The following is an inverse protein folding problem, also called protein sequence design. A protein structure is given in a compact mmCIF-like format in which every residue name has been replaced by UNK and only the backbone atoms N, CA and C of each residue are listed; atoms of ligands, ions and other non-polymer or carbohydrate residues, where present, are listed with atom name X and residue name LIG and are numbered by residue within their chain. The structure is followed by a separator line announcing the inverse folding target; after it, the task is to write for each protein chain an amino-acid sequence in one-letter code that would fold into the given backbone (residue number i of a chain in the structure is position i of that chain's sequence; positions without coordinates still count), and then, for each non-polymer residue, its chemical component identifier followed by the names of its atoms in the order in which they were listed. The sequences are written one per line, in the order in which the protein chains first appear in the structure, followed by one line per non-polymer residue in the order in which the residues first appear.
data_IF_638864527234
#
_entry.id   IF_638864527234
#
_cell.length_a   1.000
_cell.length_b   1.000
_cell.length_c   1.000
_cell.angle_alpha   90.00
_cell.angle_beta   90.00
_cell.angle_gamma   90.00
#
_symmetry.space_group_name_H-M   'P 1'
#
loop_
_entity.id
_entity.type
_entity.pdbx_description
1 polymer ?
#
# COMPACT_ATOMS: atom_id res chain seq x y z
N UNK A 1 12.74 -8.43 -34.42
CA UNK A 1 12.19 -9.29 -33.13
C UNK A 1 12.53 -8.04 -31.87
N UNK A 2 11.61 -7.26 -31.32
CA UNK A 2 11.94 -6.45 -30.39
C UNK A 2 11.10 -6.95 -28.95
N UNK A 3 12.64 -7.05 -27.80
CA UNK A 3 12.46 -7.46 -27.08
C UNK A 3 11.27 -6.63 -25.85
N UNK A 4 10.45 -6.86 -25.76
CA UNK A 4 9.59 -6.57 -24.39
C UNK A 4 10.64 -6.57 -23.28
N UNK A 5 10.88 -5.45 -22.93
CA UNK A 5 11.90 -5.90 -21.25
C UNK A 5 10.03 -5.74 -20.49
N UNK A 6 9.99 -6.95 -19.55
CA UNK A 6 8.54 -7.02 -18.64
C UNK A 6 9.41 -6.18 -17.46
N UNK A 7 9.17 -5.18 -17.26
CA UNK A 7 9.19 -4.65 -15.31
C UNK A 7 8.22 -5.41 -15.10
N UNK A 8 8.38 -5.70 -13.87
CA UNK A 8 7.84 -6.41 -12.88
C UNK A 8 7.27 -5.71 -11.61
N UNK A 9 6.53 -5.17 -11.23
CA UNK A 9 6.34 -5.01 -10.03
C UNK A 9 4.92 -5.02 -8.71
N UNK A 10 4.67 -5.17 -7.92
CA UNK A 10 4.15 -4.71 -6.79
C UNK A 10 4.00 -4.31 -5.59
N UNK A 11 2.72 -3.32 -5.79
CA UNK A 11 2.98 -2.32 -4.20
C UNK A 11 1.52 -2.74 -3.81
N UNK A 12 1.36 -3.46 -2.45
CA UNK A 12 0.17 -3.52 -1.64
C UNK A 12 -0.15 -1.68 -1.29
N UNK A 13 -1.26 -1.64 -0.85
CA UNK A 13 -1.56 -0.35 -0.58
C UNK A 13 -0.44 0.55 0.80
N UNK A 14 -0.12 -0.15 1.36
CA UNK A 14 -0.05 -0.41 2.87
C UNK A 14 1.82 0.53 2.38
N UNK A 15 2.19 0.02 1.05
CA UNK A 15 3.67 0.28 0.74
C UNK A 15 4.10 1.35 0.52
N UNK A 16 2.68 2.59 -0.05
CA UNK A 16 2.43 3.66 -0.19
C UNK A 16 2.73 4.72 0.95
N UNK A 17 2.24 4.40 2.40
CA UNK A 17 2.32 4.70 3.50
C UNK A 17 3.55 4.57 3.85
N UNK A 18 4.60 4.01 4.28
CA UNK A 18 5.42 3.97 4.65
C UNK A 18 6.67 4.47 3.90
N UNK A 19 6.58 4.42 2.63
CA UNK A 19 7.36 5.09 1.99
C UNK A 19 7.18 6.50 1.93
N UNK A 20 6.19 7.62 2.15
CA UNK A 20 5.89 8.48 2.02
C UNK A 20 6.71 9.56 2.95
N UNK A 21 6.77 8.76 4.38
CA UNK A 21 7.67 9.75 5.69
C UNK A 21 9.36 9.76 5.18
N UNK A 22 9.92 9.27 4.33
CA UNK A 22 11.67 9.36 3.80
C UNK A 22 11.80 10.62 3.08
N UNK A 23 11.30 10.93 2.37
CA UNK A 23 11.45 11.93 1.03
C UNK A 23 11.45 13.23 1.43
N UNK A 24 11.64 13.74 2.77
CA UNK A 24 12.32 14.80 3.09
C UNK A 24 12.90 15.20 4.69
N UNK A 25 14.40 14.93 4.82
CA UNK A 25 14.80 15.82 5.86
C UNK A 25 14.57 16.86 5.75
N UNK A 26 14.01 17.78 6.90
CA UNK A 26 13.81 18.86 7.79
C UNK A 26 15.18 19.72 7.37
N UNK A 27 15.42 19.93 6.04
CA UNK A 27 15.84 21.50 6.50
C UNK A 27 15.68 22.77 7.05
N UNK A 28 15.98 22.67 8.50
CA UNK A 28 16.18 23.91 9.27
C UNK A 28 15.58 23.84 10.53
N UNK A 29 16.15 23.41 11.52
CA UNK A 29 16.18 24.14 12.88
C UNK A 29 17.84 24.54 13.14
N UNK A 30 17.96 25.36 12.74
CA UNK A 30 19.17 26.48 13.35
C UNK A 30 19.34 27.59 12.21
N UNK A 31 18.61 28.98 12.24
CA UNK A 31 19.02 29.97 11.51
C UNK A 31 19.18 31.32 12.46
N UNK A 32 20.43 31.91 12.69
CA UNK A 32 20.47 33.19 12.47
C UNK A 32 19.73 33.96 11.75
N UNK A 33 19.74 35.46 11.56
CA UNK A 33 18.92 35.85 10.33
C UNK A 33 19.58 36.27 9.00
N UNK A 34 19.16 36.26 8.03
CA UNK A 34 18.65 36.46 7.17
C UNK A 34 19.96 37.76 5.88
N UNK A 35 20.42 37.47 4.79
CA UNK A 35 21.24 38.41 3.91
C UNK A 35 19.95 38.20 2.84
N UNK A 36 19.56 38.91 2.63
CA UNK A 36 18.86 39.57 1.35
C UNK A 36 19.41 39.08 -0.13
N UNK A 37 18.42 38.37 -0.93
CA UNK A 37 18.99 38.26 -2.46
C UNK A 37 19.11 36.87 -2.87
N UNK A 38 18.00 36.61 -3.34
CA UNK A 38 17.74 35.33 -4.51
C UNK A 38 15.96 34.82 -4.73
N UNK A 39 15.40 35.73 -5.43
CA UNK A 39 14.29 34.51 -5.53
C UNK A 39 14.76 33.37 -5.99
N UNK A 40 14.94 32.43 -5.57
CA UNK A 40 14.95 31.08 -6.38
C UNK A 40 13.11 30.56 -6.36
N UNK A 41 12.55 30.74 -7.87
CA UNK A 41 11.58 29.72 -7.84
C UNK A 41 12.07 28.64 -7.64
N UNK A 42 10.77 27.86 -6.28
CA UNK A 42 10.65 26.56 -6.59
C UNK A 42 10.38 25.65 -7.34
N UNK A 43 11.80 25.05 -8.35
CA UNK A 43 10.37 24.72 -9.57
C UNK A 43 9.44 23.47 -8.98
N UNK A 44 8.79 23.15 -9.53
CA UNK A 44 7.89 22.11 -9.09
C UNK A 44 8.32 20.90 -10.01
N UNK A 45 8.52 20.25 -9.19
CA UNK A 45 9.28 18.77 -9.64
C UNK A 45 10.49 18.79 -11.01
N UNK A 46 11.51 18.43 -10.60
CA UNK A 46 12.39 17.82 -11.23
C UNK A 46 12.12 16.29 -11.57
N UNK A 47 12.33 15.84 -12.74
CA UNK A 47 11.64 15.13 -13.03
C UNK A 47 12.59 14.02 -12.72
N UNK A 48 12.28 12.88 -11.62
CA UNK A 48 12.97 12.23 -10.44
C UNK A 48 14.19 11.60 -11.10
N UNK A 49 14.09 11.26 -12.61
CA UNK A 49 15.20 10.63 -13.81
C UNK A 49 16.28 11.91 -13.87
N UNK A 50 16.01 12.92 -13.75
CA UNK A 50 16.97 14.21 -13.71
C UNK A 50 17.40 14.02 -12.38
N UNK A 51 16.90 14.19 -11.54
CA UNK A 51 17.11 14.09 -9.67
C UNK A 51 18.16 12.97 -9.63
N UNK A 52 17.69 11.65 -10.41
CA UNK A 52 18.75 10.70 -10.26
C UNK A 52 19.58 10.65 -11.20
N UNK A 53 19.88 11.82 -12.09
CA UNK A 53 21.36 11.41 -12.75
C UNK A 53 22.22 12.19 -12.22
N UNK A 54 21.71 13.15 -11.61
CA UNK A 54 22.18 14.64 -10.97
C UNK A 54 23.14 13.72 -9.18
N UNK A 55 22.18 13.03 -8.94
CA UNK A 55 22.20 12.66 -7.82
C UNK A 55 23.54 11.59 -8.16
N UNK A 56 23.07 10.84 -8.99
CA UNK A 56 24.31 9.72 -9.19
C UNK A 56 25.81 10.41 -9.61
N UNK A 57 26.06 11.48 -10.53
CA UNK A 57 27.07 12.61 -10.66
C UNK A 57 27.54 12.94 -9.62
N UNK A 58 26.95 13.10 -8.74
CA UNK A 58 27.40 13.50 -7.37
C UNK A 58 27.83 12.59 -6.56
N UNK A 59 27.62 11.45 -6.47
CA UNK A 59 28.35 10.01 -5.54
C UNK A 59 29.52 9.75 -6.40
N UNK A 60 29.13 9.65 -7.65
CA UNK A 60 30.59 9.45 -8.42
C UNK A 60 31.39 10.29 -8.49
N UNK A 61 31.58 11.63 -8.34
CA UNK A 61 32.50 12.58 -8.12
C UNK A 61 33.03 12.11 -6.25
N UNK A 62 32.73 11.38 -5.66
CA UNK A 62 33.02 11.00 -4.30
C UNK A 62 32.17 11.76 -3.03
N UNK A 63 31.36 12.81 -3.77
CA UNK A 63 30.28 13.21 -2.40
C UNK A 63 29.21 12.18 -2.16
N UNK A 64 29.96 11.10 -1.26
CA UNK A 64 29.11 9.95 -0.56
C UNK A 64 28.03 10.78 0.60
N UNK A 65 28.08 11.54 1.01
CA UNK A 65 27.15 12.03 1.80
C UNK A 65 25.58 12.14 1.18
N UNK A 66 26.00 11.70 -0.12
CA UNK A 66 24.62 12.62 -1.18
C UNK A 66 23.96 10.77 -1.43
N UNK A 67 24.69 9.90 -0.75
CA UNK A 67 23.60 8.80 -1.05
C UNK A 67 22.67 8.05 -0.36
N UNK A 68 22.26 9.05 0.81
CA UNK A 68 20.93 8.50 1.25
C UNK A 68 20.14 9.36 0.27
N UNK A 69 20.13 10.51 -0.31
CA UNK A 69 19.50 11.03 -1.23
C UNK A 69 19.14 10.58 -2.81
N UNK A 70 19.93 10.15 -2.62
CA UNK A 70 19.98 9.10 -4.36
C UNK A 70 19.20 7.59 -3.98
N UNK A 71 19.07 6.83 -2.75
CA UNK A 71 18.78 5.89 -2.48
C UNK A 71 17.16 6.28 -2.36
N UNK A 72 16.85 7.50 -1.89
CA UNK A 72 15.45 8.38 -1.73
C UNK A 72 14.64 7.95 -2.60
N UNK A 73 15.56 8.83 -3.85
CA UNK A 73 15.24 8.77 -5.54
C UNK A 73 15.16 7.77 -5.79
N UNK A 74 15.42 6.75 -5.94
CA UNK A 74 15.65 5.55 -6.02
C UNK A 74 14.08 4.34 -5.29
N UNK A 75 13.72 4.65 -4.29
CA UNK A 75 12.66 4.33 -3.86
C UNK A 75 11.45 4.93 -4.39
N UNK A 76 11.44 6.45 -4.37
CA UNK A 76 10.53 7.20 -5.42
C UNK A 76 10.31 6.76 -6.61
N UNK A 77 11.73 6.53 -7.89
CA UNK A 77 11.03 5.26 -8.61
C UNK A 77 10.34 4.23 -8.67
N UNK A 78 10.64 3.64 -7.67
CA UNK A 78 9.86 2.38 -7.78
C UNK A 78 8.30 2.90 -7.21
N UNK A 79 8.10 3.64 -6.75
CA UNK A 79 6.54 4.25 -6.13
C UNK A 79 5.83 4.38 -7.82
N UNK A 80 6.87 5.29 -8.87
CA UNK A 80 6.24 6.19 -9.81
C UNK A 80 6.08 4.88 -11.26
N UNK A 81 6.99 3.71 -11.19
CA UNK A 81 7.22 3.17 -12.03
C UNK A 81 6.85 1.48 -12.20
N UNK A 82 7.28 0.94 -10.46
CA UNK A 82 6.99 -0.11 -9.83
C UNK A 82 8.27 -0.95 -10.23
N UNK A 83 9.17 -0.12 -10.55
CA UNK A 83 10.62 -1.32 -10.88
C UNK A 83 10.80 -1.50 -9.51
N UNK A 84 10.79 -3.03 -9.44
CA UNK A 84 11.90 -3.13 -7.88
C UNK A 84 13.43 -3.72 -8.19
N UNK A 85 13.69 -3.27 -9.28
CA UNK A 85 15.41 -3.22 -9.39
C UNK A 85 15.82 -1.70 -8.72
N UNK A 86 15.11 -0.68 -8.77
CA UNK A 86 15.65 0.06 -7.78
C UNK A 86 15.85 -0.36 -6.49
N UNK A 87 14.93 -1.20 -5.62
CA UNK A 87 14.87 -1.83 -4.10
C UNK A 87 17.11 -1.98 -4.00
N UNK A 88 17.14 -3.16 -5.13
CA UNK A 88 18.58 -3.56 -4.90
C UNK A 88 19.64 -2.22 -5.10
N UNK A 89 19.11 -1.31 -5.72
CA UNK A 89 20.18 -0.46 -6.12
C UNK A 89 20.23 0.26 -4.74
N UNK A 90 18.83 0.67 -4.28
CA UNK A 90 18.85 1.67 -2.99
C UNK A 90 20.01 0.88 -2.11
N UNK A 91 19.62 -0.53 -2.14
CA UNK A 91 20.31 -1.19 -0.71
C UNK A 91 21.76 -0.84 -0.69
N UNK A 92 22.25 -1.38 -2.11
CA UNK A 92 23.60 -1.23 -2.35
C UNK A 92 24.20 -0.02 -1.41
N UNK A 93 23.80 1.17 -1.45
CA UNK A 93 23.86 2.59 -1.17
C UNK A 93 23.68 2.52 0.04
N UNK A 94 22.61 2.45 0.95
CA UNK A 94 22.03 2.47 2.34
C UNK A 94 23.15 1.57 3.01
N UNK A 95 23.82 0.36 2.36
CA UNK A 95 24.85 -0.85 3.08
C UNK A 95 26.16 0.03 2.91
N UNK A 96 26.38 0.71 1.89
CA UNK A 96 27.65 1.10 1.88
C UNK A 96 28.03 2.42 2.88
N UNK A 97 26.70 3.30 2.69
CA UNK A 97 26.89 4.67 3.46
C UNK A 97 26.76 4.18 4.68
N UNK A 98 26.13 2.95 5.65
CA UNK A 98 25.81 2.92 7.02
C UNK A 98 27.29 1.90 7.45
N UNK A 99 28.38 1.39 6.52
CA UNK A 99 28.96 0.72 6.92
C UNK A 99 30.44 1.57 6.75
N UNK A 100 30.11 3.07 6.22
CA UNK A 100 31.25 4.05 6.71
C UNK A 100 30.83 4.92 7.90
N UNK A 101 29.32 5.20 8.26
CA UNK A 101 29.00 5.88 9.27
C UNK A 101 27.62 4.98 9.74
N UNK A 102 27.84 4.44 10.83
CA UNK A 102 26.48 3.29 11.31
C UNK A 102 25.34 4.17 12.29
N UNK A 103 25.78 5.40 12.34
CA UNK A 103 24.58 5.84 13.14
C UNK A 103 24.18 7.08 12.00
N UNK A 104 24.21 7.30 11.27
CA UNK A 104 23.70 8.29 10.04
C UNK A 104 22.19 8.15 9.92
N UNK A 105 21.92 9.10 10.48
CA UNK A 105 20.52 9.03 10.21
C UNK A 105 19.67 9.22 8.94
N UNK A 106 20.55 9.63 8.17
CA UNK A 106 19.65 9.90 6.84
C UNK A 106 19.85 8.55 6.37
N UNK A 107 21.11 8.11 6.23
CA UNK A 107 20.95 6.66 5.45
C UNK A 107 19.75 4.91 6.80
N UNK A 108 20.14 5.63 7.84
CA UNK A 108 19.07 4.91 8.56
C UNK A 108 17.41 5.12 8.17
N UNK A 109 17.01 6.07 8.01
CA UNK A 109 15.50 6.61 7.74
C UNK A 109 15.39 5.48 6.47
N UNK A 110 16.35 5.72 5.20
CA UNK A 110 15.87 5.30 3.97
C UNK A 110 16.24 3.77 3.95
N UNK A 111 17.07 3.03 4.75
CA UNK A 111 17.22 1.78 4.84
C UNK A 111 16.16 1.00 5.47
N UNK A 112 15.44 1.87 6.76
CA UNK A 112 13.89 1.70 7.15
C UNK A 112 13.26 1.81 6.54
N UNK A 113 13.10 2.39 5.61
CA UNK A 113 11.66 2.60 4.20
C UNK A 113 12.00 1.79 2.93
N UNK A 114 13.12 1.44 2.81
CA UNK A 114 13.28 0.17 1.81
C UNK A 114 13.25 -1.14 2.46
N UNK A 115 12.74 -1.21 3.78
CA UNK A 115 12.88 -2.40 4.83
C UNK A 115 11.83 -2.65 4.50
N UNK A 116 10.70 -1.62 4.37
CA UNK A 116 9.08 -1.16 5.04
C UNK A 116 8.87 -1.50 3.25
N UNK A 117 9.22 -1.46 2.42
CA UNK A 117 8.81 -1.14 1.18
C UNK A 117 9.16 -2.90 0.59
N UNK A 118 9.99 -3.79 1.28
CA UNK A 118 10.14 -5.08 1.52
C UNK A 118 9.27 -5.93 1.64
N UNK A 119 8.47 -5.29 2.92
CA UNK A 119 7.25 -5.72 3.52
C UNK A 119 8.13 -6.71 4.60
N UNK A 120 9.62 -6.13 5.16
CA UNK A 120 10.46 -6.30 6.40
C UNK A 120 10.12 -5.26 7.77
N UNK A 121 8.81 -5.68 8.18
CA UNK A 121 8.46 -4.61 9.23
C UNK A 121 9.33 -4.41 10.51
N UNK A 122 9.84 -5.75 10.61
CA UNK A 122 11.13 -5.83 11.94
C UNK A 122 12.20 -5.16 11.42
N UNK A 123 12.71 -5.45 10.74
CA UNK A 123 14.00 -4.95 10.14
C UNK A 123 13.58 -3.05 10.04
N UNK A 124 12.40 -2.60 9.32
CA UNK A 124 12.07 -1.56 9.31
C UNK A 124 11.70 -0.56 10.60
N UNK A 125 11.43 -1.32 11.50
CA UNK A 125 11.18 -0.58 12.92
C UNK A 125 12.51 -0.66 13.67
N UNK A 126 13.31 -1.91 13.49
CA UNK A 126 14.42 -1.68 14.35
C UNK A 126 15.60 -0.98 14.04
N UNK A 127 15.45 -0.30 12.74
CA UNK A 127 16.38 0.93 11.64
C UNK A 127 15.79 1.98 11.93
N UNK A 128 14.58 2.11 11.86
CA UNK A 128 13.43 3.60 12.33
C UNK A 128 14.21 3.70 13.87
N UNK A 129 13.78 2.65 14.76
CA UNK A 129 14.74 3.12 16.45
C UNK A 129 16.20 3.81 16.32
N UNK A 130 16.56 3.04 15.57
CA UNK A 130 18.43 3.51 15.45
C UNK A 130 18.38 5.00 15.02
N UNK A 131 17.55 5.01 13.93
CA UNK A 131 17.33 6.51 13.48
C UNK A 131 17.05 7.29 14.45
N UNK A 132 15.99 7.44 14.99
CA UNK A 132 15.51 8.21 16.52
C UNK A 132 16.38 8.14 17.22
N UNK A 133 17.17 7.30 17.72
CA UNK A 133 18.01 7.39 18.85
C UNK A 133 19.51 8.00 18.16
N UNK A 134 19.99 7.60 16.89
CA UNK A 134 20.98 8.67 16.52
C UNK A 134 20.87 10.21 16.40
N UNK A 135 19.39 10.76 16.30
CA UNK A 135 18.92 12.19 16.22
C UNK A 135 17.86 12.10 16.81
N UNK A 136 17.48 11.96 18.23
CA UNK A 136 16.43 12.44 19.33
C UNK A 136 15.10 13.16 18.90
N UNK A 137 14.21 13.24 18.75
CA UNK A 137 13.11 14.27 18.31
C UNK A 137 12.97 14.54 17.23
N UNK A 138 13.65 14.11 16.39
CA UNK A 138 13.52 13.93 14.66
C UNK A 138 12.03 13.72 14.57
N UNK A 139 11.85 14.38 13.32
CA UNK A 139 10.20 13.64 12.28
C UNK A 139 10.35 12.35 11.46
N UNK A 140 11.60 12.67 11.10
CA UNK A 140 11.84 11.22 10.15
C UNK A 140 11.48 9.69 10.03
N UNK A 141 11.71 9.30 11.18
CA UNK A 141 11.96 7.85 11.60
C UNK A 141 10.31 7.44 12.07
N UNK A 142 9.98 8.14 12.29
CA UNK A 142 7.96 8.34 13.52
C UNK A 142 7.34 7.76 12.22
N UNK A 143 7.03 8.20 11.39
CA UNK A 143 6.17 7.37 10.11
C UNK A 143 6.23 6.22 9.67
N UNK A 144 7.63 5.85 9.99
CA UNK A 144 8.22 4.54 9.53
C UNK A 144 7.71 3.60 10.48
N UNK A 145 8.22 4.44 12.09
CA UNK A 145 7.94 3.35 12.67
C UNK A 145 6.01 3.41 13.43
N UNK A 146 5.12 3.98 12.97
CA UNK A 146 3.69 3.55 12.64
C UNK A 146 3.68 2.73 11.83
N UNK A 147 4.32 3.37 10.93
CA UNK A 147 3.68 1.36 9.50
C UNK A 147 4.33 0.69 10.08
N UNK A 148 5.02 0.26 10.60
CA UNK A 148 5.71 -1.14 10.83
C UNK A 148 5.00 -1.72 11.71
N UNK A 149 4.80 -0.81 13.17
CA UNK A 149 4.12 -1.47 14.38
C UNK A 149 2.59 -1.62 13.85
N UNK A 150 1.73 -0.95 12.89
CA UNK A 150 0.62 -1.35 12.75
C UNK A 150 0.67 -2.60 11.76
N UNK A 151 1.52 -2.83 10.59
CA UNK A 151 1.85 -4.12 10.26
C UNK A 151 2.58 -5.48 11.41
N UNK A 152 2.99 -5.21 12.41
CA UNK A 152 3.40 -5.70 13.16
C UNK A 152 2.25 -6.40 14.33
N UNK A 153 1.16 -5.51 14.22
CA UNK A 153 -0.05 -5.96 14.74
C UNK A 153 -0.24 -5.05 16.23
N UNK A 154 1.35 -4.41 16.50
CA UNK A 154 1.01 -3.66 17.92
C UNK A 154 0.56 -2.30 17.74
N UNK A 155 -0.96 -2.13 17.60
CA UNK A 155 -1.55 -1.07 17.31
C UNK A 155 -1.37 0.08 18.81
N UNK A 156 -1.78 -0.22 19.60
CA UNK A 156 -1.43 0.62 20.87
C UNK A 156 -0.10 1.15 20.98
N UNK A 157 1.03 0.77 20.13
CA UNK A 157 2.15 1.45 20.29
C UNK A 157 2.00 2.01 18.99
N UNK A 158 1.75 2.12 18.22
CA UNK A 158 1.65 2.76 16.39
C UNK A 158 0.66 3.98 16.82
N UNK A 159 -0.36 3.62 17.40
CA UNK A 159 -1.23 4.78 18.04
C UNK A 159 -0.71 5.76 18.81
N UNK A 160 0.25 5.71 20.02
CA UNK A 160 0.95 6.41 21.02
C UNK A 160 1.99 7.11 19.74
N UNK A 161 2.34 6.35 19.05
CA UNK A 161 3.61 6.88 18.12
C UNK A 161 3.12 7.49 17.44
N UNK A 162 2.08 7.69 16.31
CA UNK A 162 1.06 8.57 15.65
C UNK A 162 0.50 9.81 16.27
N UNK A 163 0.34 9.54 17.57
CA UNK A 163 -0.04 10.68 18.55
C UNK A 163 1.18 11.64 18.70
N UNK A 164 2.71 11.18 19.12
CA UNK A 164 3.61 11.98 18.78
C UNK A 164 4.07 12.33 17.47
N UNK A 165 3.76 11.95 16.71
CA UNK A 165 3.84 12.16 15.04
C UNK A 165 2.51 14.04 15.03
N UNK A 166 1.68 13.62 15.45
CA UNK A 166 0.49 14.53 15.00
C UNK A 166 0.74 15.94 15.98
N UNK A 167 1.40 15.66 17.43
CA UNK A 167 1.34 16.66 18.00
C UNK A 167 2.74 17.33 17.48
N UNK A 168 3.70 16.63 17.21
CA UNK A 168 5.14 17.61 16.87
C UNK A 168 4.99 18.20 15.04
N UNK A 169 3.96 17.66 14.14
CA UNK A 169 4.11 18.36 13.29
C UNK A 169 2.95 17.64 12.28
N UNK A 170 1.75 18.12 11.99
CA UNK A 170 0.29 17.96 11.61
C UNK A 170 0.66 18.52 10.35
N UNK A 171 0.71 17.57 9.18
CA UNK A 171 0.95 17.53 7.86
C UNK A 171 0.21 16.51 7.29
N UNK A 172 0.52 16.14 5.48
CA UNK A 172 0.10 15.19 4.90
C UNK A 172 0.27 13.89 5.34
N UNK A 173 1.56 13.82 5.29
CA UNK A 173 2.07 12.31 5.90
C UNK A 173 1.33 12.38 7.34
N UNK A 174 1.38 12.90 8.40
CA UNK A 174 0.59 12.71 9.84
C UNK A 174 -0.87 12.46 9.48
N UNK A 175 -1.97 13.06 8.89
CA UNK A 175 -3.17 12.75 8.65
C UNK A 175 -3.22 11.83 7.86
N UNK A 176 -2.51 11.75 7.03
CA UNK A 176 -2.96 10.30 6.12
C UNK A 176 -2.84 9.08 7.20
N UNK A 177 -1.84 8.98 7.77
CA UNK A 177 -1.58 8.16 8.88
C UNK A 177 -2.90 7.09 10.03
N UNK A 178 -3.04 9.19 10.57
CA UNK A 178 -4.63 9.06 11.41
C UNK A 178 -5.82 8.33 10.77
N UNK A 179 -5.80 9.14 9.36
CA UNK A 179 -7.00 8.49 8.17
C UNK A 179 -6.81 6.51 8.22
N UNK A 180 -5.73 6.00 7.68
CA UNK A 180 -5.96 5.08 7.86
C UNK A 180 -5.57 4.34 9.14
N UNK A 181 -5.30 4.60 10.48
CA UNK A 181 -5.62 4.19 11.46
C UNK A 181 -7.09 4.01 12.12
N UNK A 182 -7.74 5.01 11.70
CA UNK A 182 -9.43 5.47 11.72
C UNK A 182 -10.03 3.98 10.85
N UNK A 183 -9.59 3.85 9.59
CA UNK A 183 -10.02 2.67 9.00
C UNK A 183 -10.22 1.29 9.57
N UNK A 184 -8.75 1.05 9.99
CA UNK A 184 -8.79 -0.41 10.58
C UNK A 184 -9.36 -0.41 11.61
N UNK A 185 -10.14 0.81 12.45
CA UNK A 185 -10.53 0.72 13.74
C UNK A 185 -12.04 0.98 13.30
N UNK A 186 -12.93 0.64 11.94
CA UNK A 186 -14.09 1.08 11.63
C UNK A 186 -14.57 2.76 11.34
N UNK A 187 -13.63 3.36 11.46
CA UNK A 187 -14.19 4.75 11.67
C UNK A 187 -13.96 5.51 10.41
N UNK A 188 -14.75 5.12 9.57
CA UNK A 188 -14.76 5.74 8.27
C UNK A 188 -15.05 6.92 7.77
N UNK A 189 -16.07 7.62 8.71
CA UNK A 189 -16.03 9.24 8.85
C UNK A 189 -15.08 10.26 9.30
N UNK A 190 -14.69 9.60 10.29
CA UNK A 190 -13.20 10.03 10.63
C UNK A 190 -11.56 9.79 10.13
N UNK A 191 -12.14 8.78 9.28
CA UNK A 191 -10.55 8.20 8.28
C UNK A 191 -10.63 9.78 7.09
N UNK A 192 -11.86 10.19 6.80
CA UNK A 192 -12.39 10.55 5.44
C UNK A 192 -11.83 11.99 6.23
N UNK A 193 -12.61 13.01 6.95
CA UNK A 193 -11.71 14.02 7.59
C UNK A 193 -10.43 13.82 8.20
N UNK A 194 -9.74 13.13 8.29
CA UNK A 194 -8.49 13.30 8.20
C UNK A 194 -8.02 13.39 7.02
N UNK A 195 -7.98 12.22 6.06
CA UNK A 195 -7.90 11.57 4.94
C UNK A 195 -8.26 13.98 4.21
N UNK A 196 -8.84 13.98 4.42
CA UNK A 196 -9.46 15.77 3.76
C UNK A 196 -8.10 16.43 4.13
N UNK A 197 -7.78 16.50 5.23
CA UNK A 197 -7.01 17.49 6.05
C UNK A 197 -5.56 17.38 5.63
N UNK A 198 -5.48 15.74 5.33
CA UNK A 198 -4.14 15.30 4.92
C UNK A 198 -3.98 16.33 3.07
N UNK A 199 -4.90 15.92 2.48
CA UNK A 199 -5.70 16.64 1.08
C UNK A 199 -5.16 18.17 1.34
N UNK A 200 -5.89 19.13 2.14
CA UNK A 200 -5.50 20.31 2.73
C UNK A 200 -4.16 20.91 2.51
N UNK A 201 -3.72 19.96 3.82
CA UNK A 201 -1.90 20.27 4.22
C UNK A 201 -1.30 19.83 2.82
N UNK A 202 -1.55 19.53 1.80
CA UNK A 202 -0.97 19.58 0.51
C UNK A 202 0.26 19.36 0.43
N UNK A 203 1.59 19.37 -0.58
CA UNK A 203 2.36 19.68 -0.65
C UNK A 203 3.22 19.76 -1.77
N UNK A 204 4.57 20.39 -2.15
CA UNK A 204 4.96 20.49 -3.77
C UNK A 204 5.22 18.95 -4.10
N UNK A 205 5.37 17.71 -3.66
CA UNK A 205 5.38 17.08 -4.10
C UNK A 205 3.93 16.36 -4.92
N UNK A 206 3.87 16.59 -6.69
CA UNK A 206 2.63 16.24 -6.70
C UNK A 206 2.06 14.55 -6.88
N UNK A 207 3.25 13.83 -6.53
CA UNK A 207 2.92 12.29 -6.55
C UNK A 207 2.09 11.80 -4.89
N UNK A 208 2.66 13.13 -4.15
CA UNK A 208 1.78 12.96 -2.61
C UNK A 208 0.44 13.53 -2.96
N UNK A 209 0.24 14.38 -3.52
CA UNK A 209 -0.79 15.01 -3.76
C UNK A 209 -2.09 13.76 -4.31
N UNK A 210 -1.25 13.34 -5.49
CA UNK A 210 -1.89 12.46 -6.01
C UNK A 210 -2.74 10.47 -5.55
N UNK A 211 -1.37 10.63 -4.15
CA UNK A 211 -1.50 9.66 -3.66
C UNK A 211 -3.23 9.98 -2.66
N UNK A 212 -2.64 10.59 -1.58
CA UNK A 212 -3.83 11.17 -0.41
C UNK A 212 -5.36 11.55 -1.23
N UNK A 213 -5.12 12.26 -2.66
CA UNK A 213 -6.88 12.03 -3.47
C UNK A 213 -7.07 10.89 -3.70
N UNK A 214 -6.05 9.82 -3.99
CA UNK A 214 -6.47 8.47 -4.30
C UNK A 214 -7.16 7.44 -2.85
N UNK A 215 -6.24 7.93 -1.79
CA UNK A 215 -7.02 7.46 -1.07
C UNK A 215 -8.43 7.82 -0.65
N UNK A 216 -8.28 9.06 -0.95
CA UNK A 216 -9.97 10.15 -0.05
C UNK A 216 -10.71 8.99 -1.45
N UNK A 217 -10.56 9.07 -2.52
CA UNK A 217 -11.62 8.40 -3.72
C UNK A 217 -12.13 6.51 -2.92
N UNK A 218 -10.97 6.21 -2.77
CA UNK A 218 -11.08 4.77 -2.23
C UNK A 218 -11.82 5.10 -1.06
N UNK A 219 -11.91 5.71 0.40
CA UNK A 219 -12.71 5.76 1.63
C UNK A 219 -14.21 6.06 0.90
N UNK A 220 -13.99 7.32 0.57
CA UNK A 220 -15.34 7.60 -0.39
C UNK A 220 -16.02 6.70 -1.01
N UNK A 221 -15.49 5.85 -1.99
CA UNK A 221 -15.94 4.64 -2.53
C UNK A 221 -16.42 3.42 -1.00
N UNK A 222 -16.22 3.05 -0.38
CA UNK A 222 -16.46 2.69 0.62
C UNK A 222 -17.32 2.64 1.96
N UNK A 223 -18.11 4.12 1.76
CA UNK A 223 -18.96 4.63 2.10
C UNK A 223 -20.26 4.69 1.22
N UNK A 224 -19.44 4.46 -0.13
CA UNK A 224 -20.83 4.46 -1.17
C UNK A 224 -21.28 5.71 -1.94
N UNK A 225 -20.35 6.42 -1.60
CA UNK A 225 -20.32 7.81 -2.22
C UNK A 225 -19.47 8.14 -3.40
N UNK A 226 -20.11 7.52 -4.63
CA UNK A 226 -19.54 7.64 -5.87
C UNK A 226 -19.07 8.52 -6.60
N UNK A 227 -20.19 10.05 -6.28
CA UNK A 227 -19.65 10.95 -6.98
C UNK A 227 -18.72 11.67 -6.32
N UNK A 228 -18.11 11.87 -4.87
CA UNK A 228 -17.63 12.14 -4.21
C UNK A 228 -15.89 10.91 -4.51
N UNK A 229 -15.81 9.75 -4.60
CA UNK A 229 -14.67 8.99 -5.01
C UNK A 229 -14.52 9.44 -6.45
N UNK A 230 -14.92 9.48 -7.76
CA UNK A 230 -14.77 10.31 -9.06
C UNK A 230 -14.48 11.48 -8.66
N UNK A 231 -14.43 12.37 -8.51
CA UNK A 231 -13.99 13.72 -8.06
C UNK A 231 -12.62 13.35 -7.04
N UNK A 232 -12.22 12.90 -5.79
CA UNK A 232 -11.02 12.51 -5.52
C UNK A 232 -10.26 12.00 -6.58
N UNK A 233 -10.46 10.45 -7.32
CA UNK A 233 -9.82 9.97 -8.20
C UNK A 233 -9.55 10.92 -9.55
N UNK A 234 -10.18 11.84 -9.77
CA UNK A 234 -10.33 12.93 -11.03
C UNK A 234 -8.70 13.62 -10.54
N UNK A 235 -9.16 14.62 -9.59
CA UNK A 235 -8.37 15.54 -8.72
C UNK A 235 -6.68 14.88 -8.63
N UNK A 236 -6.92 13.68 -8.29
CA UNK A 236 -5.43 12.54 -8.05
C UNK A 236 -4.90 12.74 -9.41
N UNK A 237 -5.72 12.23 -10.58
CA UNK A 237 -5.32 12.32 -12.40
C UNK A 237 -4.99 13.75 -12.36
N UNK A 238 -5.51 13.97 -12.54
CA UNK A 238 -4.99 16.06 -12.45
C UNK A 238 -3.58 16.73 -11.98
N UNK A 239 -3.57 16.29 -10.94
CA UNK A 239 -2.22 16.41 -9.88
C UNK A 239 -1.23 16.09 -10.51
N UNK A 240 -1.49 13.92 -11.43
CA UNK A 240 -0.56 13.36 -11.50
C UNK A 240 -1.45 12.51 -13.00
N UNK A 241 -0.81 13.29 -13.71
CA UNK A 241 -1.69 12.26 -15.46
C UNK A 241 -0.80 11.15 -15.45
N UNK A 242 -2.32 9.85 -15.29
CA UNK A 242 -1.52 8.61 -15.76
C UNK A 242 -0.65 8.05 -14.30
N UNK A 243 -1.40 8.54 -12.97
CA UNK A 243 -1.08 7.85 -12.10
C UNK A 243 -1.64 7.05 -11.92
N UNK A 244 -0.93 5.32 -11.78
CA UNK A 244 -1.35 3.82 -11.81
C UNK A 244 -2.63 3.68 -10.72
N UNK A 245 -2.56 4.04 -9.48
CA UNK A 245 -3.13 3.80 -8.36
C UNK A 245 -5.00 4.49 -8.29
N UNK A 246 -4.55 5.67 -9.03
CA UNK A 246 -5.97 6.61 -9.76
C UNK A 246 -6.49 6.22 -10.21
N UNK A 247 -6.23 5.65 -11.27
CA UNK A 247 -6.51 4.90 -12.40
C UNK A 247 -6.88 3.54 -12.13
N UNK A 248 -6.75 2.53 -11.26
CA UNK A 248 -7.40 1.93 -10.53
C UNK A 248 -8.51 1.75 -9.96
N UNK A 249 -8.49 3.09 -9.27
CA UNK A 249 -9.83 3.72 -8.24
C UNK A 249 -10.47 4.08 -9.16
N UNK A 250 -10.46 4.26 -10.29
CA UNK A 250 -11.53 4.58 -11.48
C UNK A 250 -12.02 3.17 -12.16
N UNK A 251 -11.25 2.24 -12.12
CA UNK A 251 -11.57 0.87 -12.67
C UNK A 251 -12.61 0.37 -11.75
N UNK A 252 -12.20 0.91 -10.31
CA UNK A 252 -13.16 0.10 -8.86
C UNK A 252 -13.99 0.61 -9.21
N UNK A 253 -14.11 2.12 -9.33
CA UNK A 253 -15.75 2.51 -9.82
C UNK A 253 -16.12 2.51 -10.18
N UNK A 254 -16.19 2.28 -11.86
CA UNK A 254 -16.43 1.69 -12.91
C UNK A 254 -17.67 0.00 -12.50
N UNK A 255 -16.81 -0.91 -11.69
CA UNK A 255 -17.16 -1.99 -11.24
C UNK A 255 -18.43 -1.87 -9.98
N UNK A 256 -17.81 -0.46 -9.41
CA UNK A 256 -19.26 -0.18 -8.36
C UNK A 256 -19.99 -0.07 -9.06
N UNK A 257 -20.85 0.53 -10.36
CA UNK A 257 -21.64 1.13 -10.83
C UNK A 257 -22.17 -0.03 -11.51
N UNK A 258 -21.27 -1.33 -12.21
CA UNK A 258 -21.90 -2.37 -12.67
C UNK A 258 -21.92 -1.87 -13.85
N UNK A 259 -20.70 -1.38 -14.32
CA UNK A 259 -20.02 -1.04 -15.72
C UNK A 259 -18.65 -1.94 -15.75
N UNK A 260 -19.80 -3.02 -16.07
CA UNK A 260 -18.11 -4.08 -15.94
C UNK A 260 -17.06 -3.82 -17.59
N UNK A 261 -17.42 -3.95 -18.58
CA UNK A 261 -17.28 -3.38 -19.74
C UNK A 261 -16.09 -2.32 -19.56
N UNK A 262 -16.41 -1.25 -19.00
CA UNK A 262 -15.93 -0.08 -18.45
C UNK A 262 -14.74 -0.33 -17.58
N UNK A 263 -15.12 -1.31 -16.05
CA UNK A 263 -14.13 -1.52 -15.43
C UNK A 263 -13.25 -2.34 -16.27
N UNK A 264 -12.78 -3.05 -16.72
CA UNK A 264 -11.64 -4.05 -18.04
C UNK A 264 -11.30 -3.35 -18.51
N UNK A 265 -11.91 -2.71 -19.38
CA UNK A 265 -10.80 -1.55 -20.07
C UNK A 265 -9.66 -0.58 -19.61
N UNK A 266 -10.72 -0.51 -18.38
CA UNK A 266 -9.96 0.56 -17.90
C UNK A 266 -8.51 0.14 -16.65
N UNK A 267 -8.69 -1.33 -16.14
CA UNK A 267 -7.88 -2.41 -15.81
C UNK A 267 -6.54 -2.78 -16.93
N UNK A 268 -7.30 -3.02 -17.95
CA UNK A 268 -6.18 -3.30 -19.38
C UNK A 268 -5.22 -1.91 -19.22
N UNK A 269 -6.01 -0.59 -19.51
CA UNK A 269 -4.76 0.66 -19.55
C UNK A 269 -4.21 0.46 -18.09
N UNK A 270 -4.52 -0.07 -17.10
CA UNK A 270 -3.55 0.44 -15.90
C UNK A 270 -2.56 -0.94 -15.71
N UNK A 271 -2.97 -2.46 -16.22
CA UNK A 271 -2.08 -3.46 -16.44
C UNK A 271 -1.10 -2.76 -17.47
N UNK A 272 -1.17 -2.68 -18.27
CA UNK A 272 -0.31 -2.42 -19.82
C UNK A 272 0.56 -1.33 -19.58
N UNK A 273 0.55 -0.50 -18.24
CA UNK A 273 1.23 0.52 -17.70
C UNK A 273 2.10 0.10 -16.57
N UNK A 274 1.59 -0.74 -15.63
CA UNK A 274 2.11 -1.02 -14.76
C UNK A 274 1.70 -2.60 -13.57
N UNK A 275 1.94 -3.80 -14.69
CA UNK A 275 1.39 -5.17 -13.82
C UNK A 275 1.79 -6.02 -13.31
N UNK A 276 1.19 -4.85 -11.96
CA UNK A 276 1.13 -5.13 -10.35
C UNK A 276 0.15 -6.44 -10.58
N UNK A 277 0.56 -7.35 -9.68
CA UNK A 277 -0.26 -8.49 -9.46
C UNK A 277 -1.51 -8.22 -8.71
N UNK A 278 -2.28 -7.23 -7.79
CA UNK A 278 -3.22 -7.00 -7.52
C UNK A 278 -4.14 -6.06 -8.70
N UNK A 279 -3.48 -5.81 -9.31
CA UNK A 279 -3.79 -5.25 -11.13
C UNK A 279 -4.26 -6.06 -11.80
N UNK A 280 -3.51 -7.19 -12.29
CA UNK A 280 -3.54 -8.33 -12.83
C UNK A 280 -4.86 -9.02 -12.28
N UNK A 281 -4.58 -9.40 -10.57
CA UNK A 281 -5.71 -10.34 -9.97
C UNK A 281 -7.17 -9.27 -10.39
N UNK A 282 -7.55 -7.96 -10.44
CA UNK A 282 -8.90 -7.73 -10.25
C UNK A 282 -8.98 -7.32 -12.00
N UNK A 283 -8.04 -7.31 -12.70
CA UNK A 283 -8.54 -7.22 -14.43
C UNK A 283 -9.19 -8.63 -14.22
N UNK A 284 -8.37 -9.93 -14.01
CA UNK A 284 -8.65 -11.33 -14.23
C UNK A 284 -10.06 -11.93 -13.12
N UNK A 285 -10.69 -11.08 -12.07
CA UNK A 285 -11.60 -11.48 -11.70
C UNK A 285 -12.74 -10.31 -12.29
N UNK A 286 -12.46 -9.07 -12.63
CA UNK A 286 -13.68 -8.38 -12.99
C UNK A 286 -13.81 -9.14 -14.67
N UNK A 287 -12.90 -9.47 -15.37
CA UNK A 287 -13.03 -10.18 -16.56
C UNK A 287 -14.42 -11.57 -16.17
N UNK A 288 -14.07 -12.51 -15.32
CA UNK A 288 -14.86 -13.66 -14.78
C UNK A 288 -15.66 -13.08 -14.32
N UNK A 289 -16.04 -11.87 -13.62
CA UNK A 289 -17.54 -11.90 -13.16
C UNK A 289 -18.04 -11.33 -14.56
N UNK A 290 -17.76 -10.63 -15.39
CA UNK A 290 -18.51 -10.41 -16.94
C UNK A 290 -18.49 -11.52 -17.69
N UNK A 291 -18.50 -12.51 -17.29
CA UNK A 291 -18.63 -13.77 -17.89
C UNK A 291 -17.32 -14.66 -18.89
N UNK A 292 -16.30 -13.36 -19.33
CA UNK A 292 -14.99 -13.85 -19.61
C UNK A 292 -13.94 -14.73 -19.33
N UNK A 293 -14.33 -16.01 -18.54
CA UNK A 293 -13.65 -17.12 -17.93
C UNK A 293 -12.34 -17.53 -18.95
N UNK A 294 -12.15 -17.91 -20.08
CA UNK A 294 -11.24 -17.75 -20.70
C UNK A 294 -10.09 -16.85 -20.27
N UNK A 295 -10.44 -15.53 -20.97
CA UNK A 295 -9.64 -14.28 -20.89
C UNK A 295 -9.03 -14.01 -19.18
N UNK A 296 -9.91 -14.01 -18.17
CA UNK A 296 -9.70 -13.89 -17.06
C UNK A 296 -8.58 -14.96 -16.32
N UNK A 297 -8.82 -16.50 -16.94
CA UNK A 297 -7.65 -17.21 -16.29
C UNK A 297 -6.54 -17.22 -16.98
N UNK A 298 -6.24 -16.71 -18.45
CA UNK A 298 -4.79 -16.41 -18.98
C UNK A 298 -3.88 -15.27 -18.04
N UNK A 299 -4.97 -13.78 -17.92
CA UNK A 299 -4.04 -13.07 -17.21
C UNK A 299 -3.92 -13.60 -15.82
N UNK A 300 -4.61 -14.13 -14.77
CA UNK A 300 -4.88 -15.12 -13.79
C UNK A 300 -3.09 -15.74 -13.71
N UNK A 301 -3.17 -16.35 -14.63
CA UNK A 301 -2.04 -17.06 -14.68
C UNK A 301 -0.25 -16.68 -14.92
N UNK A 302 -0.60 -15.21 -14.50
CA UNK A 302 0.59 -14.15 -15.00
C UNK A 302 0.74 -13.81 -13.46
N UNK A 303 0.01 -13.97 -12.27
CA UNK A 303 0.54 -13.66 -11.30
C UNK A 303 2.09 -14.05 -10.43
N UNK A 304 1.68 -15.50 -11.03
CA UNK A 304 2.80 -16.21 -10.36
C UNK A 304 4.26 -16.38 -10.70
N UNK A 305 4.37 -15.46 -12.22
CA UNK A 305 5.44 -14.97 -12.55
C UNK A 305 5.62 -13.80 -11.62
N UNK A 306 5.02 -12.97 -11.85
CA UNK A 306 5.23 -11.28 -11.16
C UNK A 306 5.62 -11.56 -10.03
N UNK A 307 4.99 -12.34 -9.04
CA UNK A 307 5.80 -12.73 -7.44
C UNK A 307 6.74 -13.24 -7.64
N UNK A 308 7.52 -13.65 -8.95
CA UNK A 308 9.22 -14.70 -8.74
C UNK A 308 9.90 -13.30 -8.66
N UNK A 309 9.63 -12.35 -9.39
CA UNK A 309 10.02 -11.64 -9.58
C UNK A 309 10.34 -10.24 -8.63
N UNK A 310 9.42 -10.18 -7.64
CA UNK A 310 9.47 -9.42 -6.61
C UNK A 310 9.97 -10.19 -5.63
N UNK A 311 10.31 -11.09 -5.31
CA UNK A 311 10.97 -12.17 -4.48
C UNK A 311 12.13 -11.95 -4.93
N UNK A 312 12.78 -11.80 -6.15
CA UNK A 312 14.12 -11.46 -6.30
C UNK A 312 14.44 -9.93 -5.68
N UNK A 313 13.68 -9.28 -6.13
CA UNK A 313 14.25 -7.83 -5.38
C UNK A 313 13.87 -7.76 -3.99
N UNK A 314 13.38 -8.81 -3.14
CA UNK A 314 13.46 -8.99 -2.20
C UNK A 314 12.18 -9.06 -0.88
N UNK A 315 11.10 -8.70 -1.76
CA UNK A 315 10.00 -7.89 -1.47
C UNK A 315 8.90 -9.01 -1.25
N UNK A 316 8.68 -9.13 0.16
CA UNK A 316 7.64 -10.25 0.80
C UNK A 316 6.30 -9.83 0.44
N UNK A 317 6.09 -10.88 -0.25
CA UNK A 317 4.29 -10.62 -1.11
C UNK A 317 3.08 -11.59 -0.46
N UNK A 318 3.93 -12.63 0.60
CA UNK A 318 3.15 -13.88 1.34
C UNK A 318 1.72 -13.83 1.88
N UNK A 319 0.81 -12.41 2.34
CA UNK A 319 -0.38 -12.26 2.04
C UNK A 319 -0.92 -11.90 0.88
N UNK A 320 -0.44 -11.28 0.09
CA UNK A 320 -1.34 -11.69 -1.49
C UNK A 320 -1.17 -12.85 -2.41
N UNK A 321 -0.15 -13.62 -2.18
CA UNK A 321 -0.14 -14.97 -2.83
C UNK A 321 -0.61 -15.55 -2.25
N UNK A 322 -1.06 -16.02 -0.98
CA UNK A 322 -1.75 -16.58 -0.05
C UNK A 322 -3.16 -16.64 -0.23
N UNK A 323 -3.61 -15.18 -0.42
CA UNK A 323 -5.08 -15.13 -0.98
C UNK A 323 -5.51 -15.17 -2.52
N UNK A 324 -4.59 -15.17 -3.48
CA UNK A 324 -4.02 -15.31 -4.61
C UNK A 324 -4.63 -17.21 -4.69
N UNK A 325 -3.13 -17.98 -4.26
CA UNK A 325 -3.54 -19.44 -4.13
C UNK A 325 -4.70 -20.15 -3.42
N UNK A 326 -5.32 -18.89 -2.44
CA UNK A 326 -6.57 -19.48 -1.65
C UNK A 326 -7.82 -19.92 -3.05
N UNK A 327 -8.28 -18.35 -3.82
CA UNK A 327 -9.24 -18.72 -4.53
C UNK A 327 -8.62 -19.15 -6.45
N UNK A 328 -7.76 -18.99 -6.50
CA UNK A 328 -7.57 -19.10 -8.07
C UNK A 328 -5.96 -20.36 -8.23
N UNK A 329 -5.46 -21.00 -7.26
CA UNK A 329 -4.53 -21.86 -6.87
C UNK A 329 -3.78 -23.05 -6.66
N UNK A 330 -3.13 -23.13 -5.42
CA UNK A 330 -3.37 -24.42 -4.56
C UNK A 330 -3.51 -23.98 -2.91
N UNK A 331 -4.70 -24.54 -2.80
CA UNK A 331 -5.54 -23.93 -1.37
C UNK A 331 -4.30 -24.27 -0.01
N UNK A 332 -3.71 -25.62 -0.47
CA UNK A 332 -2.63 -25.64 0.34
C UNK A 332 -1.59 -24.99 0.73
N UNK A 333 -0.88 -24.67 -0.60
CA UNK A 333 -0.20 -23.64 -0.47
C UNK A 333 -0.20 -22.08 -0.14
N UNK A 334 -1.74 -21.61 -0.30
CA UNK A 334 -1.69 -20.91 0.64
C UNK A 334 -2.18 -20.63 1.83
N UNK A 335 -2.18 -21.85 2.76
CA UNK A 335 -2.74 -22.09 3.97
C UNK A 335 -0.87 -21.67 4.73
N UNK A 336 -0.11 -22.10 3.95
CA UNK A 336 1.84 -22.23 4.21
C UNK A 336 2.04 -21.06 3.92
N UNK A 337 1.31 -19.98 2.92
CA UNK A 337 1.69 -18.73 3.12
C UNK A 337 1.57 -17.62 3.94
N UNK A 338 0.04 -17.71 3.94
CA UNK A 338 -0.51 -17.17 5.24
C UNK A 338 0.10 -17.33 6.32
N UNK A 339 0.48 -18.68 6.41
CA UNK A 339 0.79 -18.81 8.20
C UNK A 339 2.31 -18.15 8.65
N UNK A 340 3.22 -18.15 7.07
CA UNK A 340 4.69 -17.56 7.26
C UNK A 340 4.13 -16.20 7.12
N UNK A 341 3.38 -15.68 6.83
CA UNK A 341 2.66 -14.20 6.38
C UNK A 341 2.52 -13.53 8.01
N UNK A 342 1.95 -14.82 8.62
CA UNK A 342 1.51 -14.36 10.27
C UNK A 342 2.68 -14.46 11.27
N UNK A 343 3.84 -15.26 10.89
CA UNK A 343 4.62 -15.52 11.64
C UNK A 343 5.98 -13.79 11.76
N UNK A 344 5.68 -13.28 10.08
CA UNK A 344 6.22 -12.42 9.90
C UNK A 344 5.78 -11.49 10.37
N UNK A 345 4.60 -11.05 10.36
CA UNK A 345 3.90 -9.90 10.57
C UNK A 345 2.46 -10.30 11.00
N UNK A 346 2.11 -10.08 12.76
CA UNK A 346 0.87 -10.92 12.83
C UNK A 346 -0.22 -9.49 13.26
N UNK A 347 -0.42 -9.03 11.71
CA UNK A 347 -1.47 -8.14 11.87
C UNK A 347 -2.82 -8.64 11.32
N UNK A 348 -3.80 -7.57 11.44
CA UNK A 348 -5.44 -7.95 11.18
C UNK A 348 -5.22 -8.30 9.11
N UNK A 349 -4.36 -8.39 8.92
CA UNK A 349 -4.21 -8.30 7.28
C UNK A 349 -3.72 -9.69 7.29
N UNK A 350 -2.79 -10.61 7.79
CA UNK A 350 -2.42 -11.31 7.80
C UNK A 350 -3.28 -12.47 8.65
N UNK A 351 -3.93 -12.16 9.12
CA UNK A 351 -4.75 -12.84 10.03
C UNK A 351 -6.19 -13.16 9.15
N UNK A 352 -6.76 -12.43 8.42
CA UNK A 352 -7.63 -12.54 7.74
C UNK A 352 -7.05 -13.64 6.41
N UNK A 353 -5.87 -13.29 6.00
CA UNK A 353 -5.27 -14.44 4.95
C UNK A 353 -5.06 -15.93 5.49
N UNK A 354 -4.81 -15.91 7.08
CA UNK A 354 -4.84 -17.92 7.15
C UNK A 354 -6.33 -17.50 7.85
N UNK A 355 -7.34 -16.80 8.17
CA UNK A 355 -8.41 -17.03 8.04
C UNK A 355 -9.33 -17.79 6.96
N UNK A 356 -9.22 -16.72 5.69
CA UNK A 356 -9.46 -17.13 4.45
C UNK A 356 -8.91 -18.53 3.64
N UNK A 357 -7.61 -18.49 3.95
CA UNK A 357 -6.95 -19.75 3.09
C UNK A 357 -7.52 -21.14 4.10
N UNK A 358 -7.39 -21.25 5.22
CA UNK A 358 -8.24 -22.16 5.93
C UNK A 358 -9.26 -22.54 5.63
N UNK A 359 -10.18 -21.80 5.40
CA UNK A 359 -11.68 -21.95 4.81
C UNK A 359 -11.69 -22.30 3.41
N UNK A 360 -10.98 -22.01 2.64
CA UNK A 360 -11.22 -22.55 1.38
C UNK A 360 -10.07 -23.62 0.87
N UNK A 361 -9.45 -24.07 2.06
CA UNK A 361 -8.49 -25.91 2.42
C UNK A 361 -10.03 -26.24 3.16
N UNK A 362 -10.73 -26.10 3.62
CA UNK A 362 -11.88 -27.38 4.14
C UNK A 362 -12.37 -26.88 5.38
N UNK A 363 -11.18 -26.13 6.52
CA UNK A 363 -11.43 -25.89 7.43
C UNK A 363 -12.14 -24.76 7.69
N UNK A 364 -13.17 -24.30 7.74
CA UNK A 364 -13.85 -23.12 8.24
C UNK A 364 -13.94 -23.07 9.69
N UNK A 365 -14.08 -23.80 10.32
CA UNK A 365 -14.01 -23.85 11.82
C UNK A 365 -13.06 -23.36 12.55
N UNK A 366 -11.81 -23.72 12.16
CA UNK A 366 -10.27 -22.72 12.05
C UNK A 366 -10.15 -21.20 11.88
N UNK A 367 -10.86 -21.12 10.34
CA UNK A 367 -10.94 -20.28 9.36
C UNK A 367 -11.80 -19.19 10.45
N UNK A 368 -12.83 -19.24 10.95
CA UNK A 368 -13.68 -18.50 11.66
C UNK A 368 -13.11 -17.55 13.22
N UNK A 369 -11.96 -18.86 13.99
CA UNK A 369 -10.94 -17.99 14.48
C UNK A 369 -10.40 -16.88 14.27
N UNK A 370 -9.91 -17.24 12.91
CA UNK A 370 -8.80 -16.13 12.28
C UNK A 370 -9.46 -14.84 12.09
N UNK A 371 -10.66 -15.13 11.10
CA UNK A 371 -11.72 -14.15 10.63
C UNK A 371 -12.27 -13.22 12.34
N UNK A 372 -12.56 -13.62 13.44
CA UNK A 372 -12.92 -12.94 14.27
C UNK A 372 -11.64 -12.47 14.75
N UNK A 373 -10.28 -12.64 14.54
CA UNK A 373 -8.88 -11.94 14.88
C UNK A 373 -8.82 -10.81 13.99
N UNK A 374 -8.57 -10.80 12.82
CA UNK A 374 -8.63 -9.96 11.18
C UNK A 374 -10.06 -8.46 11.66
N UNK A 375 -11.14 -9.16 12.29
CA UNK A 375 -11.73 -8.56 12.56
C UNK A 375 -12.03 -7.77 13.72
N UNK A 376 -10.74 -7.62 15.02
CA UNK A 376 -10.82 -7.80 16.30
C UNK A 376 -11.04 -5.90 16.62
N UNK A 377 -10.66 -5.11 15.67
CA UNK A 377 -10.30 -3.64 15.63
C UNK A 377 -11.61 -3.11 15.39
N UNK A 378 -12.54 -3.65 14.38
CA UNK A 378 -14.04 -3.09 14.12
C UNK A 378 -14.08 -3.18 12.69
N UNK A 379 -13.10 -3.28 12.00
CA UNK A 379 -12.53 -2.98 10.17
C UNK A 379 -13.76 -3.21 9.67
N UNK A 380 -14.13 -2.69 8.79
CA UNK A 380 -15.70 -2.01 8.02
C UNK A 380 -14.68 -2.90 6.70
N UNK A 381 -13.74 -3.42 6.56
CA UNK A 381 -13.01 -3.22 4.99
C UNK A 381 -13.75 -4.44 4.71
N UNK A 382 -14.54 -4.45 2.94
CA UNK A 382 -15.20 -5.34 2.71
C UNK A 382 -14.87 -6.45 2.46
N UNK A 383 -13.09 -6.72 1.89
CA UNK A 383 -12.43 -7.78 1.61
C UNK A 383 -12.57 -8.53 2.93
N UNK A 384 -12.45 -7.92 4.14
CA UNK A 384 -12.07 -9.11 5.50
C UNK A 384 -13.83 -9.36 5.64
N UNK A 385 -14.78 -8.08 5.33
CA UNK A 385 -16.40 -8.32 5.72
C UNK A 385 -16.79 -9.74 4.95
N UNK A 386 -16.33 -9.83 3.71
CA UNK A 386 -16.42 -10.75 2.73
C UNK A 386 -16.06 -12.39 3.15
N UNK A 387 -14.19 -12.11 3.06
CA UNK A 387 -14.00 -13.42 3.82
C UNK A 387 -14.37 -13.97 5.05
N UNK A 388 -14.58 -13.08 6.05
CA UNK A 388 -15.48 -13.72 7.56
C UNK A 388 -16.63 -13.88 7.42
N UNK A 389 -17.70 -13.55 6.61
CA UNK A 389 -18.61 -13.52 6.16
C UNK A 389 -19.25 -15.30 5.59
N UNK A 390 -18.23 -15.44 4.77
CA UNK A 390 -18.34 -16.70 3.92
C UNK A 390 -17.56 -17.73 4.54
N UNK A 391 -16.57 -17.49 5.60
CA UNK A 391 -16.23 -18.18 6.57
C UNK A 391 -17.01 -18.66 7.33
N UNK A 392 -17.88 -17.91 8.10
CA UNK A 392 -19.13 -18.07 9.35
C UNK A 392 -20.16 -18.99 8.48
N UNK A 393 -20.56 -18.56 7.22
CA UNK A 393 -21.15 -19.51 6.58
C UNK A 393 -21.03 -21.29 6.43
N UNK A 394 -19.70 -21.03 6.44
CA UNK A 394 -19.16 -22.64 5.60
C UNK A 394 -18.93 -23.18 7.06
N UNK A 395 -18.61 -22.76 8.40
CA UNK A 395 -18.41 -23.26 9.17
C UNK A 395 -20.31 -23.09 10.07
N UNK A 396 -21.27 -22.83 9.36
CA UNK A 396 -22.23 -23.05 10.31
C UNK A 396 -23.00 -21.91 10.81
N UNK A 397 -22.35 -20.47 10.86
CA UNK A 397 -23.19 -19.38 11.84
C UNK A 397 -23.47 -18.47 10.90
N UNK A 398 -24.90 -19.07 10.60
CA UNK A 398 -25.79 -18.33 9.27
C UNK A 398 -26.12 -16.84 9.85
N UNK A 399 -26.49 -16.55 10.83
CA UNK A 399 -26.80 -15.53 11.01
C UNK A 399 -25.40 -14.56 11.25
N UNK A 400 -24.15 -14.65 11.61
CA UNK A 400 -23.07 -14.04 11.49
C UNK A 400 -22.53 -14.13 10.25
N UNK A 401 -22.82 -14.92 9.17
CA UNK A 401 -21.57 -14.63 8.04
C UNK A 401 -22.99 -13.69 7.17
N UNK A 402 -24.45 -13.91 6.99
CA UNK A 402 -25.51 -13.21 6.70
C UNK A 402 -24.69 -11.47 6.96
N UNK A 403 -24.85 -11.28 8.47
CA UNK A 403 -24.48 -9.69 8.76
C UNK A 403 -23.55 -9.58 8.56
N UNK A 404 -22.69 -10.52 8.23
CA UNK A 404 -20.41 -9.68 7.89
C UNK A 404 -20.96 -9.48 6.38
N UNK A 405 -21.29 -10.40 5.49
CA UNK A 405 -21.97 -10.64 4.28
C UNK A 405 -22.69 -9.35 3.59
N UNK A 406 -23.66 -8.79 4.75
CA UNK A 406 -24.20 -7.63 4.18
C UNK A 406 -22.90 -5.87 4.84
N UNK A 407 -22.92 -5.99 6.02
CA UNK A 407 -21.68 -4.98 5.87
C UNK A 407 -20.33 -5.31 4.65
N UNK A 408 -19.95 -6.09 4.29
CA UNK A 408 -19.43 -6.18 2.94
C UNK A 408 -19.62 -5.42 1.42
N UNK A 409 -21.62 -5.66 0.93
CA UNK A 409 -21.89 -5.31 0.40
C UNK A 409 -22.06 -3.53 0.94
N UNK A 410 -22.66 -3.37 1.93
CA UNK A 410 -22.71 -2.28 2.44
C UNK A 410 -21.94 -0.77 2.28
N UNK A 411 -20.37 -1.60 2.45
CA UNK A 411 -19.24 -1.01 2.39
C UNK A 411 -18.14 -0.96 1.29
N UNK A 412 -18.26 -1.42 0.18
CA UNK A 412 -17.90 -1.59 -1.28
C UNK A 412 -17.63 -2.52 -1.77
N UNK A 413 -17.90 -3.54 -1.24
CA UNK A 413 -17.81 -4.95 -2.00
C UNK A 413 -17.82 -4.94 -3.48
N UNK A 414 -19.30 -3.75 -3.87
CA UNK A 414 -19.32 -3.71 -5.11
C UNK A 414 -17.89 -3.29 -6.39
N UNK A 415 -16.94 -2.81 -5.86
CA UNK A 415 -15.76 -2.87 -6.32
C UNK A 415 -15.29 -4.05 -6.61
N UNK A 416 -15.11 -5.02 -6.51
CA UNK A 416 -14.87 -6.65 -6.19
C UNK A 416 -15.99 -7.44 -7.26
N UNK A 417 -16.23 -7.29 -8.41
CA UNK A 417 -17.70 -7.79 -8.66
C UNK A 417 -17.83 -9.16 -8.84
N UNK A 418 -16.72 -10.14 -8.93
CA UNK A 418 -16.53 -11.68 -8.92
C UNK A 418 -17.05 -11.79 -6.99
N UNK A 419 -16.50 -10.92 -6.18
CA UNK A 419 -16.70 -11.22 -4.59
C UNK A 419 -18.13 -11.01 -4.37
N UNK A 420 -18.81 -9.53 -4.91
CA UNK A 420 -20.10 -9.33 -4.96
C UNK A 420 -21.14 -10.46 -5.09
N UNK A 421 -20.89 -10.71 -7.10
CA UNK A 421 -21.97 -12.34 -6.97
C UNK A 421 -21.44 -13.00 -6.41
N UNK A 422 -20.86 -14.20 -5.40
CA UNK A 422 -20.92 -14.37 -4.68
C UNK A 422 -21.21 -14.12 -3.14
N UNK A 423 -20.99 -13.65 -3.08
CA UNK A 423 -21.91 -12.91 -1.65
C UNK A 423 -23.18 -12.99 -1.67
N UNK A 424 -24.06 -12.84 -2.64
CA UNK A 424 -25.54 -12.33 -3.06
C UNK A 424 -25.88 -13.68 -3.38
N UNK A 425 -25.10 -14.55 -3.60
CA UNK A 425 -25.49 -16.18 -3.99
C UNK A 425 -25.87 -16.74 -2.81
N UNK A 426 -24.67 -16.23 -2.07
CA UNK A 426 -24.53 -17.03 -0.65
C UNK A 426 -25.81 -16.61 0.48
N UNK A 427 -26.39 -14.78 -0.22
CA UNK A 427 -27.51 -14.29 0.83
C UNK A 427 -28.64 -14.78 0.35
N UNK A 428 -28.94 -15.27 -0.54
CA UNK A 428 -30.08 -15.87 -1.14
C UNK A 428 -30.35 -17.57 -0.09
#
# INVERSE_FOLDING_TARGET
MRARRLTAVALSFVLALAVFAATRGDERAAAGPPAVGGTGELRPHADTDAQIAELQADVRSGRTDRAPALAAAYLQKVRETGDASFYTRADTLLQQALARNPRDQAALVQAATLAAGRHDFHGALALARRADYAVPGTLAPLPIMVDALVELGRYGAAERTLQQLVDLKPNLSAYARVSYFRELTGDLDGAVDAMRRAVDAGGPALENVAYVQTLLGGLELARGRLAASRHAYGAALAAMPGYAPAAAGRARLAAARGDLPGAIRRWRGVVERLPLPEYVIALGETEQAAGKIAAGRRDLALVRAQQKLLAAAGVNTDVELALYEADHGSRARGVVLARSAWRNAPSVRSADAVGWTLTRAGDPRAGLRWAHRALRLGSLDPAFRYHAGMTALAAGRTAEGRRDLRLAIAHGLAAFPLHLQRAQEALQ
#
